data_IF_918984868281
#
_entry.id   IF_918984868281
#
_cell.length_a   1.000
_cell.length_b   1.000
_cell.length_c   1.000
_cell.angle_alpha   90.00
_cell.angle_beta   90.00
_cell.angle_gamma   90.00
#
_symmetry.space_group_name_H-M   'P 1'
#
loop_
_entity.id
_entity.type
_entity.pdbx_description
1 polymer ?
#
# COMPACT_ATOMS: atom_id res chain seq x y z
N UNK A 1 2.28 -6.67 10.49
CA UNK A 1 1.45 -7.71 10.06
C UNK A 1 -0.26 -6.98 10.07
N UNK A 2 -1.05 -8.16 9.96
CA UNK A 2 -2.61 -7.58 10.06
C UNK A 2 -3.10 -8.87 10.84
N UNK A 3 -4.64 -8.20 11.94
CA UNK A 3 -5.35 -8.99 12.34
C UNK A 3 -6.91 -9.23 11.43
N UNK A 4 -7.21 -10.23 11.83
CA UNK A 4 -8.45 -10.58 10.89
C UNK A 4 -10.06 -10.64 11.47
N UNK A 5 -10.71 -9.21 10.72
CA UNK A 5 -12.26 -8.98 11.22
C UNK A 5 -12.94 -10.61 11.21
N UNK A 6 -13.83 -10.16 11.55
CA UNK A 6 -15.21 -11.39 11.92
C UNK A 6 -15.39 -12.45 10.07
N UNK A 7 -15.43 -11.15 9.42
CA UNK A 7 -15.85 -11.25 8.27
C UNK A 7 -15.11 -11.71 7.24
N UNK A 8 -13.86 -11.16 6.96
CA UNK A 8 -12.39 -11.95 6.31
C UNK A 8 -11.79 -13.02 7.00
N UNK A 9 -12.62 -13.52 8.45
CA UNK A 9 -12.09 -14.96 8.42
C UNK A 9 -12.68 -16.30 7.68
N UNK A 10 -14.73 -15.53 8.12
CA UNK A 10 -15.26 -16.07 7.31
C UNK A 10 -14.94 -16.39 5.63
N UNK A 11 -14.65 -15.59 5.23
CA UNK A 11 -14.42 -15.52 3.57
C UNK A 11 -12.84 -16.29 3.45
N UNK A 12 -12.14 -16.29 4.35
CA UNK A 12 -10.75 -17.26 4.16
C UNK A 12 -11.14 -18.41 4.41
N UNK A 13 -12.03 -18.94 5.30
CA UNK A 13 -12.31 -20.25 5.56
C UNK A 13 -13.25 -20.82 4.37
N UNK A 14 -14.20 -20.11 3.56
CA UNK A 14 -14.93 -20.39 2.41
C UNK A 14 -14.09 -20.44 1.24
N UNK A 15 -12.87 -19.65 0.73
CA UNK A 15 -12.91 -19.44 -0.06
C UNK A 15 -11.16 -20.14 -0.60
N UNK A 16 -10.27 -20.03 0.72
CA UNK A 16 -8.72 -20.20 0.67
C UNK A 16 -8.53 -22.03 1.35
N UNK A 17 -9.30 -22.06 2.51
CA UNK A 17 -9.24 -23.11 3.25
C UNK A 17 -10.32 -24.18 2.77
N UNK A 18 -11.44 -24.26 2.50
CA UNK A 18 -12.72 -24.80 2.21
C UNK A 18 -13.36 -25.78 3.02
N UNK A 19 -13.16 -25.05 4.24
CA UNK A 19 -13.20 -25.63 5.65
C UNK A 19 -14.18 -25.14 6.09
N UNK A 20 -15.53 -25.88 7.30
CA UNK A 20 -15.89 -24.78 8.01
C UNK A 20 -15.09 -24.75 9.63
N UNK A 21 -14.57 -25.85 10.18
CA UNK A 21 -13.79 -25.67 11.03
C UNK A 21 -11.85 -25.50 11.04
N UNK A 22 -11.78 -24.67 11.71
CA UNK A 22 -10.04 -23.94 10.96
C UNK A 22 -10.04 -23.29 12.42
N UNK A 23 -8.88 -23.79 13.04
CA UNK A 23 -8.40 -23.57 14.01
C UNK A 23 -8.01 -21.97 13.98
N UNK A 24 -7.69 -20.86 14.73
CA UNK A 24 -7.56 -19.38 14.38
C UNK A 24 -6.17 -19.13 14.03
N UNK A 25 -4.76 -19.76 14.03
CA UNK A 25 -3.92 -20.14 13.80
C UNK A 25 -3.79 -20.71 12.52
N UNK A 26 -4.65 -21.59 11.92
CA UNK A 26 -3.97 -22.14 10.53
C UNK A 26 -4.96 -20.82 10.04
N UNK A 27 -5.79 -20.13 10.24
CA UNK A 27 -6.81 -19.05 9.60
C UNK A 27 -5.69 -18.18 9.39
N UNK A 28 -5.11 -17.66 9.96
CA UNK A 28 -3.52 -16.58 10.10
C UNK A 28 -3.29 -16.66 8.94
N UNK A 29 -2.42 -18.21 9.56
CA UNK A 29 -0.98 -18.57 8.84
C UNK A 29 -1.59 -18.59 7.65
N UNK A 30 -2.47 -18.62 6.90
CA UNK A 30 -2.98 -19.01 5.55
C UNK A 30 -3.23 -17.75 5.19
N UNK A 31 -4.04 -17.02 5.90
CA UNK A 31 -4.24 -15.11 5.52
C UNK A 31 -2.69 -14.55 5.38
N UNK A 32 -1.47 -14.94 5.90
CA UNK A 32 -0.19 -14.52 5.75
C UNK A 32 0.54 -14.91 4.86
N UNK A 33 0.03 -16.26 4.25
CA UNK A 33 0.56 -16.66 2.88
C UNK A 33 0.13 -16.48 1.91
N UNK A 34 -1.19 -16.12 2.14
CA UNK A 34 -2.19 -15.42 1.06
C UNK A 34 -1.31 -14.00 0.54
N UNK A 35 -0.86 -13.25 1.20
CA UNK A 35 -0.40 -11.88 1.11
C UNK A 35 0.96 -11.61 0.72
N UNK A 36 1.71 -12.41 1.32
CA UNK A 36 3.15 -13.22 0.52
C UNK A 36 2.90 -13.27 -0.72
N UNK A 37 2.29 -14.04 -0.93
CA UNK A 37 2.09 -14.72 -2.64
C UNK A 37 1.20 -13.56 -3.30
N UNK A 38 0.86 -13.06 -2.56
CA UNK A 38 0.24 -11.34 -3.72
C UNK A 38 0.99 -10.49 -3.69
N UNK A 39 0.13 -9.71 -5.04
CA UNK A 39 1.18 -8.21 -5.52
C UNK A 39 0.32 -7.20 -4.36
N UNK A 40 1.28 -6.91 -3.89
CA UNK A 40 0.92 -5.31 -2.97
C UNK A 40 0.57 -4.30 -3.64
N UNK A 41 -0.51 -3.43 -3.16
CA UNK A 41 -0.96 -1.99 -3.54
C UNK A 41 -1.71 -1.79 -2.83
N UNK A 42 -1.05 -0.26 -2.71
CA UNK A 42 -1.56 0.96 -1.47
C UNK A 42 -2.34 1.83 -2.11
N UNK A 43 -3.31 2.11 -1.65
CA UNK A 43 -4.43 2.92 -2.00
C UNK A 43 -4.85 3.61 -0.68
N UNK A 44 -6.17 3.42 -0.95
CA UNK A 44 -6.84 4.42 0.50
C UNK A 44 -6.67 3.12 1.28
N UNK A 45 -6.75 1.64 0.93
CA UNK A 45 -6.77 0.19 1.84
C UNK A 45 -5.53 0.19 0.91
N UNK A 46 -4.93 -1.30 1.67
CA UNK A 46 -3.87 -1.97 1.32
C UNK A 46 -4.36 -3.39 0.50
N UNK A 47 -4.37 -3.89 -0.75
CA UNK A 47 -4.65 -4.81 -1.16
C UNK A 47 -3.58 -5.66 -1.66
N UNK A 48 -3.64 -6.80 -1.25
CA UNK A 48 -3.11 -8.37 -1.63
C UNK A 48 -4.26 -9.06 -2.10
N UNK A 49 -3.28 -9.09 -4.00
CA UNK A 49 -4.51 -9.84 -4.90
C UNK A 49 -3.50 -10.56 -5.82
N UNK A 50 -4.03 -12.12 -5.82
CA UNK A 50 -3.42 -13.00 -6.22
C UNK A 50 -4.18 -13.39 -8.20
N UNK A 51 -4.42 -12.22 -8.37
CA UNK A 51 -5.28 -12.66 -9.91
C UNK A 51 -6.98 -13.32 -9.39
N UNK A 52 -6.88 -13.65 -8.44
CA UNK A 52 -8.20 -14.53 -8.39
C UNK A 52 -9.12 -14.01 -7.33
N UNK A 53 -8.28 -13.81 -5.97
CA UNK A 53 -9.10 -13.18 -4.27
C UNK A 53 -8.58 -11.96 -4.66
N UNK A 54 -8.42 -11.06 -3.89
CA UNK A 54 -8.32 -9.66 -2.85
C UNK A 54 -8.77 -9.90 -1.68
N UNK A 55 -7.33 -9.52 -0.70
CA UNK A 55 -7.64 -9.26 0.46
C UNK A 55 -7.27 -8.34 0.59
N UNK A 56 -8.69 -6.81 1.46
CA UNK A 56 -8.41 -5.79 1.85
C UNK A 56 -7.85 -5.72 2.81
N UNK A 57 -7.30 -4.43 3.16
CA UNK A 57 -6.67 -4.55 4.15
C UNK A 57 -6.56 -2.88 4.67
N UNK A 58 -6.60 -2.54 5.97
CA UNK A 58 -6.68 -0.63 6.17
C UNK A 58 -5.31 -0.42 6.31
N UNK A 59 -4.71 0.74 6.40
CA UNK A 59 -3.46 1.17 6.64
C UNK A 59 -3.28 0.90 8.21
N UNK A 60 -1.84 0.56 8.70
CA UNK A 60 -1.67 0.43 9.66
C UNK A 60 -2.46 1.52 11.01
N UNK A 61 -3.20 0.78 11.92
CA UNK A 61 -3.71 1.19 12.53
C UNK A 61 -2.88 1.85 13.82
N UNK A 62 -2.81 3.24 14.31
CA UNK A 62 -1.94 3.25 15.88
C UNK A 62 -2.14 2.27 16.91
N UNK A 63 -1.14 1.87 17.53
CA UNK A 63 -1.26 1.42 18.83
C UNK A 63 -2.42 1.96 19.68
N UNK A 64 -3.04 0.95 20.30
CA UNK A 64 -4.11 1.74 21.54
C UNK A 64 -2.98 2.32 22.56
N UNK A 65 -3.61 3.07 23.75
CA UNK A 65 -2.74 3.43 24.67
C UNK A 65 -2.52 2.24 25.84
N UNK A 66 -1.61 2.23 26.48
CA UNK A 66 -1.71 1.22 27.54
C UNK A 66 -2.92 0.83 28.30
N UNK A 67 -3.62 2.31 28.68
CA UNK A 67 -4.72 2.40 29.51
C UNK A 67 -6.24 1.77 28.90
N UNK A 68 -5.91 2.26 27.56
CA UNK A 68 -7.34 1.68 26.19
C UNK A 68 -6.87 -0.05 25.87
N UNK A 69 -5.59 -0.33 25.77
CA UNK A 69 -5.37 -1.64 25.42
C UNK A 69 -5.87 -2.50 26.56
N UNK A 70 -5.71 -2.18 28.05
CA UNK A 70 -5.90 -2.33 29.37
C UNK A 70 -7.38 -3.11 29.51
N UNK A 71 -7.90 -1.71 29.18
CA UNK A 71 -9.27 -1.58 29.56
C UNK A 71 -10.10 -2.18 28.46
N UNK A 72 -9.73 -2.45 27.17
CA UNK A 72 -10.55 -3.25 26.14
C UNK A 72 -10.21 -4.54 26.40
N UNK A 73 -9.31 -5.19 27.11
CA UNK A 73 -8.75 -6.89 27.41
C UNK A 73 -9.37 -6.94 28.64
N UNK A 74 -9.57 -5.83 29.92
CA UNK A 74 -10.46 -6.48 30.80
C UNK A 74 -11.52 -6.72 30.84
N UNK A 75 -12.19 -5.44 29.79
CA UNK A 75 -13.83 -5.83 29.78
C UNK A 75 -14.22 -6.83 28.72
N UNK A 76 -13.30 -7.28 28.16
CA UNK A 76 -13.06 -8.24 26.84
C UNK A 76 -14.31 -9.83 27.90
N UNK A 77 -15.04 -10.71 27.64
CA UNK A 77 -15.60 -11.74 28.02
C UNK A 77 -14.57 -12.84 27.53
N UNK A 78 -13.52 -12.89 27.15
CA UNK A 78 -12.51 -14.15 26.96
C UNK A 78 -11.57 -14.48 28.01
N UNK A 79 -11.38 -15.23 28.46
CA UNK A 79 -10.18 -16.22 29.12
C UNK A 79 -8.81 -16.25 28.85
N UNK A 80 -8.74 -16.69 27.74
CA UNK A 80 -8.00 -16.55 26.47
C UNK A 80 -7.59 -15.74 25.42
N UNK A 81 -6.37 -15.35 25.00
CA UNK A 81 -6.33 -14.85 23.80
C UNK A 81 -5.21 -14.98 22.96
N UNK A 82 -5.78 -14.86 21.48
CA UNK A 82 -4.52 -15.55 20.51
C UNK A 82 -3.66 -14.11 20.42
N UNK A 83 -2.47 -14.10 21.37
CA UNK A 83 -1.53 -12.24 20.59
C UNK A 83 -0.75 -13.23 19.09
N UNK A 84 -0.67 -12.23 18.42
CA UNK A 84 0.08 -11.85 17.52
C UNK A 84 1.62 -10.66 17.61
N UNK A 85 2.80 -11.79 17.02
CA UNK A 85 3.70 -10.53 16.88
C UNK A 85 4.23 -10.77 15.26
N UNK A 86 5.37 -10.15 14.75
CA UNK A 86 5.98 -10.24 14.09
C UNK A 86 6.71 -11.51 13.69
N UNK A 87 5.85 -12.77 12.84
CA UNK A 87 6.72 -13.98 12.96
C UNK A 87 5.64 -15.27 13.79
N UNK A 88 5.12 -14.49 14.62
CA UNK A 88 4.55 -15.76 15.55
C UNK A 88 3.04 -15.49 16.25
N UNK A 89 2.66 -16.50 16.96
CA UNK A 89 1.06 -16.60 18.00
C UNK A 89 1.41 -17.45 18.95
N UNK A 90 0.91 -16.47 19.83
CA UNK A 90 0.87 -17.33 20.99
C UNK A 90 -0.82 -17.27 21.90
N UNK A 91 -0.99 -18.68 22.50
CA UNK A 91 -2.49 -18.75 22.79
C UNK A 91 -2.32 -18.52 24.72
N UNK A 92 -2.45 -17.33 25.12
CA UNK A 92 -2.01 -16.79 26.51
C UNK A 92 -3.69 -16.52 27.12
N UNK A 93 -3.29 -16.54 28.59
CA UNK A 93 -4.50 -16.21 29.84
C UNK A 93 -4.56 -14.62 29.59
N UNK A 94 -5.31 -13.92 29.64
CA UNK A 94 -5.91 -12.70 30.14
C UNK A 94 -4.95 -12.01 30.86
N UNK A 95 -4.71 -12.35 31.83
CA UNK A 95 -3.71 -11.91 33.15
C UNK A 95 -2.22 -11.50 32.63
N UNK A 96 -1.61 -13.01 31.31
CA UNK A 96 -0.40 -12.56 30.95
C UNK A 96 -1.10 -11.30 29.80
N UNK A 97 -1.57 -11.23 29.24
CA UNK A 97 -2.06 -10.36 28.06
C UNK A 97 -2.24 -8.68 28.45
N UNK A 98 -2.60 -8.61 29.54
CA UNK A 98 -2.79 -7.60 29.88
C UNK A 98 -1.36 -7.02 30.56
N UNK A 99 -0.28 -7.54 30.86
CA UNK A 99 0.77 -7.06 31.13
C UNK A 99 1.57 -6.69 29.96
N UNK A 100 0.96 -6.73 28.54
CA UNK A 100 2.06 -6.45 27.43
C UNK A 100 1.32 -4.85 26.56
N UNK A 101 1.62 -4.71 25.60
CA UNK A 101 0.97 -3.28 25.07
C UNK A 101 0.77 -3.59 23.63
N UNK A 102 -0.24 -3.10 23.18
CA UNK A 102 -0.77 -3.73 21.88
C UNK A 102 -2.03 -3.33 21.11
N UNK A 103 -2.85 -3.49 20.20
CA UNK A 103 -3.88 -3.49 20.00
C UNK A 103 -5.04 -4.68 19.92
N UNK A 104 -5.99 -4.66 20.79
CA UNK A 104 -7.13 -5.14 20.86
C UNK A 104 -8.24 -4.96 20.15
N UNK A 105 -8.95 -6.14 19.40
CA UNK A 105 -10.07 -5.61 18.94
C UNK A 105 -10.95 -6.03 19.49
N UNK A 106 -12.35 -4.82 19.70
CA UNK A 106 -13.41 -5.32 20.67
C UNK A 106 -13.82 -6.55 20.31
N UNK A 107 -14.16 -7.35 21.45
CA UNK A 107 -15.11 -8.30 20.87
C UNK A 107 -14.58 -9.41 20.42
N UNK A 108 -13.17 -9.43 19.76
CA UNK A 108 -12.39 -10.34 19.50
C UNK A 108 -11.92 -11.22 20.84
N UNK A 109 -11.37 -12.42 20.69
CA UNK A 109 -10.40 -12.99 21.72
C UNK A 109 -8.82 -12.62 20.28
N UNK A 110 -8.14 -11.56 19.57
CA UNK A 110 -7.64 -11.26 19.03
C UNK A 110 -6.73 -10.46 19.01
N UNK A 111 -5.39 -10.29 19.65
CA UNK A 111 -4.35 -8.95 20.25
C UNK A 111 -3.33 -9.10 19.27
N UNK A 112 -2.87 -8.01 19.08
CA UNK A 112 -1.98 -7.83 18.20
C UNK A 112 -0.50 -7.01 18.57
N UNK A 113 0.56 -7.30 19.08
CA UNK A 113 1.20 -6.40 19.93
C UNK A 113 2.40 -5.66 18.41
N UNK A 114 2.11 -4.46 19.04
CA UNK A 114 2.52 -3.34 17.85
C UNK A 114 1.67 -2.34 17.34
N UNK A 115 1.56 -1.80 16.02
CA UNK A 115 0.82 -1.17 15.05
C UNK A 115 0.30 -2.18 13.96
N UNK A 116 -0.95 -2.62 14.26
CA UNK A 116 -1.72 -4.01 13.24
C UNK A 116 -1.89 -3.13 12.04
N UNK A 117 -2.05 -3.77 10.66
CA UNK A 117 -3.05 -3.58 10.01
C UNK A 117 -4.41 -4.84 10.35
N UNK A 118 -5.20 -4.38 9.62
CA UNK A 118 -6.76 -4.71 9.83
C UNK A 118 -7.39 -5.63 8.46
N UNK A 119 -7.29 -6.90 8.13
CA UNK A 119 -8.10 -7.43 7.11
C UNK A 119 -9.60 -7.61 7.07
N UNK A 120 -10.02 -6.43 6.27
CA UNK A 120 -11.79 -6.10 6.45
C UNK A 120 -12.19 -7.23 5.72
N UNK A 121 -12.00 -7.97 4.72
CA UNK A 121 -12.58 -8.85 3.66
C UNK A 121 -11.80 -9.54 2.37
N UNK A 122 -11.77 -11.02 2.80
CA UNK A 122 -11.31 -11.57 0.86
C UNK A 122 -12.42 -11.42 0.19
N UNK A 123 -12.64 -10.83 -0.59
CA UNK A 123 -13.42 -11.05 -2.26
C UNK A 123 -12.66 -11.68 -3.54
N UNK A 124 -13.69 -12.55 -4.34
CA UNK A 124 -13.29 -12.34 -5.80
C UNK A 124 -12.28 -11.01 -5.98
N UNK A 125 -11.36 -11.08 -7.21
CA UNK A 125 -10.32 -10.02 -7.73
C UNK A 125 -11.12 -9.69 -8.44
N UNK A 126 -11.11 -8.11 -8.31
CA UNK A 126 -12.04 -6.71 -9.33
C UNK A 126 -10.77 -7.03 -10.00
N UNK A 127 -10.73 -6.23 -11.23
CA UNK A 127 -10.05 -5.76 -12.45
C UNK A 127 -9.45 -4.46 -12.13
N UNK A 128 -10.50 -3.37 -11.11
CA UNK A 128 -10.22 -2.10 -10.45
C UNK A 128 -9.28 -2.04 -9.26
N UNK A 129 -8.75 -3.41 -8.95
CA UNK A 129 -7.63 -3.95 -8.00
C UNK A 129 -6.58 -4.29 -8.53
N UNK A 130 -6.36 -4.04 -9.71
CA UNK A 130 -5.14 -3.72 -10.37
C UNK A 130 -5.08 -2.33 -11.02
N UNK A 131 -6.69 -1.97 -11.41
CA UNK A 131 -6.15 -0.42 -12.00
C UNK A 131 -5.50 0.26 -11.66
N UNK A 132 -4.51 1.08 -12.31
CA UNK A 132 -3.65 2.09 -12.24
C UNK A 132 -4.57 3.04 -11.74
N UNK A 133 -4.26 3.88 -10.38
CA UNK A 133 -4.62 5.35 -10.74
C UNK A 133 -4.59 6.12 -11.30
N UNK A 134 -5.17 6.63 -12.15
CA UNK A 134 -4.86 7.78 -13.29
C UNK A 134 -4.67 8.80 -12.77
N UNK A 135 -3.97 9.70 -12.71
CA UNK A 135 -3.11 10.92 -12.59
C UNK A 135 -2.76 12.11 -13.39
N UNK A 136 -3.51 13.00 -13.30
CA UNK A 136 -3.42 13.50 -14.51
C UNK A 136 -2.23 15.53 -14.05
N UNK A 137 -1.51 15.60 -14.94
CA UNK A 137 -0.27 15.99 -14.35
C UNK A 137 0.23 17.07 -15.63
N UNK A 138 0.25 18.32 -15.36
CA UNK A 138 0.80 19.06 -16.54
C UNK A 138 2.02 19.22 -16.89
N UNK A 139 2.86 19.48 -18.71
CA UNK A 139 3.98 18.68 -18.79
C UNK A 139 3.95 20.02 -20.24
N UNK A 140 4.87 20.61 -19.92
CA UNK A 140 5.88 21.73 -21.28
C UNK A 140 5.70 20.25 -22.54
N UNK A 141 4.88 20.65 -23.75
CA UNK A 141 5.54 19.40 -24.75
C UNK A 141 6.97 19.74 -25.24
N UNK A 142 7.83 20.24 -25.13
CA UNK A 142 8.97 20.15 -25.30
C UNK A 142 9.78 18.90 -24.61
N UNK A 143 9.25 18.71 -23.26
CA UNK A 143 9.40 17.99 -22.31
C UNK A 143 9.29 16.48 -22.39
N UNK A 144 7.60 16.53 -22.75
CA UNK A 144 6.95 15.29 -23.20
C UNK A 144 7.45 14.80 -24.02
N UNK A 145 7.81 15.50 -25.52
CA UNK A 145 8.78 15.09 -26.49
C UNK A 145 9.77 14.09 -26.50
N UNK A 146 10.50 14.49 -25.67
CA UNK A 146 11.42 14.55 -24.96
C UNK A 146 11.41 12.56 -24.62
N UNK A 147 10.79 13.26 -23.32
CA UNK A 147 10.23 11.76 -23.05
C UNK A 147 10.05 10.42 -24.27
N UNK A 148 8.48 10.43 -24.73
CA UNK A 148 8.18 9.78 -25.87
C UNK A 148 9.42 9.41 -26.51
N UNK A 149 10.53 10.37 -27.18
CA UNK A 149 11.87 9.61 -27.86
C UNK A 149 12.55 8.95 -26.56
N UNK A 150 12.46 8.64 -25.79
CA UNK A 150 13.67 8.25 -24.73
C UNK A 150 15.28 8.72 -24.54
N UNK A 151 14.92 10.38 -24.87
CA UNK A 151 15.92 11.06 -24.38
C UNK A 151 15.85 11.59 -22.84
N UNK A 152 14.70 11.43 -22.41
CA UNK A 152 14.66 11.57 -20.89
C UNK A 152 13.88 10.51 -20.33
N UNK A 153 14.71 9.34 -19.41
CA UNK A 153 14.02 8.93 -18.63
C UNK A 153 13.38 8.77 -17.24
N UNK A 154 13.32 9.78 -16.59
CA UNK A 154 13.32 10.46 -15.64
C UNK A 154 12.41 12.20 -15.94
N UNK A 155 11.09 11.78 -15.32
CA UNK A 155 10.49 13.47 -15.22
C UNK A 155 10.67 13.72 -13.78
N UNK A 156 11.06 15.08 -13.56
CA UNK A 156 11.07 16.03 -12.59
C UNK A 156 10.17 16.57 -12.02
N UNK A 157 9.69 16.26 -10.49
CA UNK A 157 8.91 17.33 -10.27
C UNK A 157 8.78 17.54 -8.44
N UNK A 158 8.87 18.92 -8.33
CA UNK A 158 8.63 19.39 -7.22
C UNK A 158 7.79 18.87 -6.34
N UNK A 159 6.62 18.41 -6.73
CA UNK A 159 5.58 17.52 -6.07
C UNK A 159 4.92 16.52 -6.73
N UNK A 160 4.44 15.63 -6.16
CA UNK A 160 3.44 14.54 -6.75
C UNK A 160 2.37 14.57 -6.26
N UNK A 161 1.30 13.87 -6.56
CA UNK A 161 0.07 13.30 -5.76
C UNK A 161 0.39 12.70 -4.69
N UNK A 162 -0.03 12.82 -3.40
CA UNK A 162 0.35 11.79 -2.36
C UNK A 162 -0.21 10.54 -2.42
N UNK A 163 -0.53 9.94 -2.90
CA UNK A 163 -0.65 8.60 -3.38
C UNK A 163 -0.49 8.16 -4.88
N UNK A 164 0.20 8.69 -5.59
CA UNK A 164 1.09 8.08 -6.32
C UNK A 164 1.69 7.05 -5.84
N UNK A 165 1.89 5.97 -6.79
CA UNK A 165 2.46 4.41 -6.63
C UNK A 165 3.03 4.23 -7.97
N UNK A 166 3.86 3.05 -7.50
CA UNK A 166 4.86 2.61 -8.77
C UNK A 166 3.60 1.47 -8.96
N UNK A 167 3.88 1.47 -10.64
CA UNK A 167 2.49 1.30 -11.65
C UNK A 167 1.25 1.81 -12.11
N UNK A 168 1.35 3.01 -11.19
CA UNK A 168 -0.12 4.13 -12.10
C UNK A 168 0.24 4.68 -13.13
N UNK A 169 -1.25 5.53 -13.40
CA UNK A 169 -0.88 6.04 -14.54
C UNK A 169 -0.65 7.27 -14.24
N UNK A 170 0.11 7.96 -15.56
CA UNK A 170 0.25 9.63 -15.62
C UNK A 170 -0.11 9.96 -16.82
N UNK A 171 -1.38 10.35 -16.95
CA UNK A 171 -2.00 11.21 -18.26
C UNK A 171 -1.19 12.72 -18.24
N UNK A 172 -0.05 12.40 -19.02
CA UNK A 172 0.54 14.20 -19.24
C UNK A 172 -0.46 14.79 -20.13
N UNK A 173 -0.59 15.87 -19.47
CA UNK A 173 -1.64 17.02 -21.28
C UNK A 173 -0.82 18.45 -20.77
N UNK A 174 -0.53 18.94 -22.15
CA UNK A 174 -0.39 20.36 -22.75
C UNK A 174 -1.61 20.78 -22.78
N UNK A 175 -1.69 21.99 -21.93
CA UNK A 175 -2.29 23.12 -21.55
C UNK A 175 -2.75 23.38 -22.99
N UNK A 176 -1.80 24.18 -23.98
CA UNK A 176 -1.84 24.92 -24.68
C UNK A 176 -2.32 24.14 -26.34
N UNK A 177 -1.42 22.65 -26.22
CA UNK A 177 -1.96 22.27 -27.12
C UNK A 177 -2.67 21.49 -27.74
N UNK A 178 -4.07 20.75 -26.32
CA UNK A 178 -4.57 19.33 -26.59
C UNK A 178 -4.39 18.09 -26.70
N UNK A 179 -2.65 18.13 -26.41
CA UNK A 179 -2.00 16.81 -26.30
C UNK A 179 -2.20 15.54 -25.50
N UNK A 180 -2.49 14.97 -24.80
CA UNK A 180 -2.10 14.11 -23.59
C UNK A 180 -1.51 12.51 -24.01
N UNK A 181 -0.63 12.28 -23.33
CA UNK A 181 -0.03 11.01 -23.33
C UNK A 181 -0.03 9.91 -21.66
N UNK A 182 -0.52 8.99 -21.85
CA UNK A 182 -0.39 8.09 -20.67
C UNK A 182 1.32 7.51 -20.56
N UNK A 183 1.66 7.32 -19.20
CA UNK A 183 2.96 6.39 -18.73
C UNK A 183 2.77 6.19 -17.66
N UNK A 184 3.22 4.69 -17.47
CA UNK A 184 3.10 4.18 -16.83
C UNK A 184 4.10 4.59 -15.58
N UNK A 185 4.08 4.90 -14.03
CA UNK A 185 5.08 5.04 -13.10
C UNK A 185 5.71 3.43 -12.81
N UNK A 186 7.34 3.66 -12.86
CA UNK A 186 8.08 2.27 -12.74
C UNK A 186 8.93 2.68 -12.09
N UNK A 187 9.07 3.61 -11.34
CA UNK A 187 10.33 4.02 -10.26
C UNK A 187 9.64 5.12 -9.80
N UNK A 188 10.22 5.77 -8.48
CA UNK A 188 9.68 7.02 -7.68
C UNK A 188 10.94 7.02 -6.63
N UNK A 189 11.52 8.10 -7.03
CA UNK A 189 12.84 8.68 -5.98
C UNK A 189 12.50 9.75 -5.79
N UNK A 190 12.99 10.21 -4.17
CA UNK A 190 13.09 11.22 -3.77
C UNK A 190 14.80 12.12 -3.71
N UNK A 191 15.01 12.39 -4.40
CA UNK A 191 16.80 13.03 -4.39
C UNK A 191 17.22 14.65 -4.16
N UNK A 192 18.48 14.79 -3.36
CA UNK A 192 18.87 15.90 -3.50
C UNK A 192 19.36 16.39 -5.08
N UNK A 193 18.80 17.31 -5.32
CA UNK A 193 19.33 18.44 -6.87
C UNK A 193 20.19 17.70 -7.47
N UNK A 194 21.64 17.67 -6.67
CA UNK A 194 22.96 17.35 -7.09
C UNK A 194 22.50 15.97 -7.60
N UNK A 195 21.84 15.01 -6.72
CA UNK A 195 21.67 13.79 -7.34
C UNK A 195 21.21 13.39 -8.29
N UNK A 196 20.04 14.38 -8.03
CA UNK A 196 19.11 13.99 -9.82
C UNK A 196 19.95 14.17 -11.11
N UNK A 197 21.19 15.37 -11.40
CA UNK A 197 21.81 15.37 -12.07
C UNK A 197 22.46 14.20 -12.78
N UNK A 198 22.74 13.08 -11.88
CA UNK A 198 23.35 11.74 -12.29
C UNK A 198 22.13 10.69 -12.84
N UNK A 199 21.32 10.96 -13.20
CA UNK A 199 20.35 10.59 -14.06
C UNK A 199 19.74 11.22 -15.40
N UNK A 200 19.02 10.36 -15.95
CA UNK A 200 19.00 10.87 -17.50
C UNK A 200 17.44 11.35 -17.84
N UNK A 201 17.87 12.97 -17.08
CA UNK A 201 16.71 13.86 -16.70
C UNK A 201 16.52 15.04 -17.65
N UNK A 202 16.94 14.97 -19.21
CA UNK A 202 17.11 15.42 -20.05
C UNK A 202 16.70 17.24 -19.92
N UNK A 203 17.07 17.58 -19.12
CA UNK A 203 17.12 19.14 -18.38
C UNK A 203 18.36 19.51 -18.42
N UNK A 204 19.00 20.85 -18.37
CA UNK A 204 20.12 21.29 -17.84
C UNK A 204 20.31 21.89 -16.26
N UNK A 205 21.11 21.53 -15.71
CA UNK A 205 21.44 22.27 -14.48
C UNK A 205 21.03 23.73 -13.85
N UNK A 206 21.14 24.33 -14.91
CA UNK A 206 20.51 25.79 -14.56
C UNK A 206 18.80 25.36 -14.75
N UNK A 207 18.15 24.96 -15.88
CA UNK A 207 16.89 24.44 -15.79
C UNK A 207 16.61 23.85 -14.22
N UNK A 208 17.12 22.57 -14.18
CA UNK A 208 16.85 21.81 -12.94
C UNK A 208 16.44 22.58 -11.53
N UNK A 209 17.24 23.65 -11.19
CA UNK A 209 17.66 24.86 -10.22
C UNK A 209 16.41 25.53 -10.15
N UNK A 210 16.11 25.97 -11.93
CA UNK A 210 15.10 27.20 -11.64
C UNK A 210 13.59 26.24 -11.16
N UNK A 211 13.66 24.90 -11.25
CA UNK A 211 12.15 24.51 -11.59
C UNK A 211 12.16 23.86 -10.32
N UNK A 212 13.58 23.69 -9.64
CA UNK A 212 13.37 23.32 -8.01
C UNK A 212 12.74 24.49 -7.01
N UNK A 213 11.76 24.04 -6.51
CA UNK A 213 11.77 24.73 -5.29
C UNK A 213 12.03 24.50 -3.56
N UNK A 214 12.83 23.02 -3.82
CA UNK A 214 13.11 22.69 -2.49
C UNK A 214 14.66 22.57 -2.58
N UNK A 215 15.60 21.98 -2.30
CA UNK A 215 16.84 21.21 -2.33
C UNK A 215 16.87 19.71 -2.31
N UNK A 216 15.49 19.50 -2.74
CA UNK A 216 14.68 17.79 -3.54
C UNK A 216 13.97 17.98 -3.79
N UNK A 217 14.31 17.21 -4.91
CA UNK A 217 12.92 16.79 -6.23
C UNK A 217 12.28 15.22 -6.14
N UNK A 218 11.41 15.00 -6.34
CA UNK A 218 10.93 13.93 -6.93
C UNK A 218 11.53 13.40 -8.34
N UNK A 219 11.87 11.94 -8.83
CA UNK A 219 12.11 11.57 -10.16
C UNK A 219 11.16 10.80 -10.09
N UNK A 220 10.50 10.42 -11.42
CA UNK A 220 9.55 10.10 -12.24
C UNK A 220 10.34 8.28 -13.10
N UNK A 221 10.73 7.73 -12.76
CA UNK A 221 10.75 6.52 -14.37
C UNK A 221 9.82 6.40 -15.05
N UNK A 222 9.11 6.65 -16.02
CA UNK A 222 8.52 6.54 -16.83
C UNK A 222 8.22 5.80 -18.52
N UNK A 223 7.29 4.55 -17.94
CA UNK A 223 6.88 4.32 -19.37
C UNK A 223 6.00 4.50 -20.35
N UNK A 224 5.90 4.95 -21.57
CA UNK A 224 4.69 5.71 -22.76
C UNK A 224 4.12 3.97 -22.82
N UNK A 225 2.04 4.39 -22.37
CA UNK A 225 1.37 3.45 -22.75
C UNK A 225 1.05 3.39 -23.79
N UNK A 226 1.18 2.68 -25.02
CA UNK A 226 0.70 3.05 -26.36
C UNK A 226 -0.75 3.20 -26.21
N UNK A 227 -1.21 3.90 -27.48
CA UNK A 227 -2.60 4.62 -27.70
C UNK A 227 -3.66 3.79 -27.45
N UNK A 228 -3.36 1.85 -27.96
CA UNK A 228 -4.14 1.10 -27.88
C UNK A 228 -4.67 -0.08 -26.78
N UNK A 229 -3.80 0.56 -25.18
CA UNK A 229 -4.04 -0.50 -24.03
C UNK A 229 -4.97 0.13 -23.18
#
# INVERSE_FOLDING_TARGET
MFLLTKHAKEKIKKRLLKKKDVNPIELWKKAIEFAQNSIERVGDFIYYTNGQYTLIVTKDQKSQTKEEFIKNISQSKYKYFYVYWDGDIKYMPKHEVLLLKGYAQKNSPDVYIGNPRIAITLRPFKKSDLFPMIHRLTIKKKWLDKLLKGEKEYEVRNQIPKNLAVNDIIEFYDKKKKVSHKFRVLEIKYVPLEEALKYKIGISKSVLFQLAKKDYVYLLKLEPLDKND
#
